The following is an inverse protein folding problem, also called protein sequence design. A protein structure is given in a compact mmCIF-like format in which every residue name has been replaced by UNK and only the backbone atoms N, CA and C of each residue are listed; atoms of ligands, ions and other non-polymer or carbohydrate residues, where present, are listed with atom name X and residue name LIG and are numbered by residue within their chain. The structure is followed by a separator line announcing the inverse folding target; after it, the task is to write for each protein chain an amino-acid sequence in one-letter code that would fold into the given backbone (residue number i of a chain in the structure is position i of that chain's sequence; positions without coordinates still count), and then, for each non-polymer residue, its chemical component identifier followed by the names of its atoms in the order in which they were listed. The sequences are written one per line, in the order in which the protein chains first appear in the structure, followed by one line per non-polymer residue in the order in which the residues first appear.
data_IF_533534174314
#
_entry.id   IF_533534174314
#
_cell.length_a   1.000
_cell.length_b   1.000
_cell.length_c   1.000
_cell.angle_alpha   90.00
_cell.angle_beta   90.00
_cell.angle_gamma   90.00
#
_symmetry.space_group_name_H-M   'P 1'
#
loop_
_entity.id
_entity.type
_entity.pdbx_description
1 polymer ?
#
# COMPACT_ATOMS: atom_id res chain seq x y z
N UNK A 1 21.74 -20.68 -32.01
CA UNK A 1 19.74 -20.68 -32.97
C UNK A 1 19.61 -19.96 -31.25
N UNK A 2 19.97 -18.71 -31.06
CA UNK A 2 19.07 -17.80 -30.01
C UNK A 2 17.92 -17.72 -30.36
N UNK A 3 16.54 -17.88 -29.54
CA UNK A 3 15.27 -17.50 -29.35
C UNK A 3 15.43 -16.59 -28.51
N UNK A 4 14.86 -15.11 -29.79
CA UNK A 4 14.48 -13.89 -29.04
C UNK A 4 13.13 -13.66 -28.62
N UNK A 5 12.66 -13.84 -27.84
CA UNK A 5 11.65 -13.58 -27.30
C UNK A 5 11.41 -12.24 -27.43
N UNK A 6 10.29 -12.37 -28.44
CA UNK A 6 9.17 -10.74 -28.83
C UNK A 6 8.47 -10.65 -27.69
N UNK A 7 9.22 -9.36 -26.52
CA UNK A 7 8.14 -9.14 -25.92
C UNK A 7 7.13 -8.26 -26.59
N UNK A 8 5.85 -8.25 -26.72
CA UNK A 8 4.83 -7.51 -27.22
C UNK A 8 4.97 -5.82 -26.92
N UNK A 9 5.50 -4.92 -27.63
CA UNK A 9 5.58 -3.78 -27.39
C UNK A 9 3.88 -3.37 -27.91
N UNK A 10 3.46 -3.40 -27.00
CA UNK A 10 1.81 -2.49 -27.70
C UNK A 10 2.62 -1.14 -27.08
N UNK A 11 2.43 -0.11 -27.97
CA UNK A 11 3.04 1.22 -28.25
C UNK A 11 1.91 2.74 -27.73
N UNK A 12 0.59 1.60 -26.62
CA UNK A 12 -0.11 2.29 -25.66
C UNK A 12 0.39 2.72 -24.95
N UNK A 13 0.72 4.51 -24.81
CA UNK A 13 1.17 5.06 -23.64
C UNK A 13 0.66 5.06 -22.82
N UNK A 14 0.47 4.52 -21.48
CA UNK A 14 -0.48 4.18 -20.13
C UNK A 14 0.08 5.71 -19.77
N UNK A 15 -0.84 6.29 -19.01
CA UNK A 15 0.09 7.16 -17.51
C UNK A 15 -0.38 6.37 -16.25
N UNK A 16 1.10 6.67 -16.04
CA UNK A 16 1.51 6.46 -14.44
C UNK A 16 1.85 7.22 -13.34
N UNK A 17 1.38 7.06 -12.44
CA UNK A 17 1.15 7.80 -11.48
C UNK A 17 1.58 7.48 -10.29
N UNK A 18 2.52 7.88 -9.08
CA UNK A 18 3.30 7.80 -7.96
C UNK A 18 2.78 8.56 -7.17
N UNK A 19 2.49 7.72 -5.91
CA UNK A 19 3.03 8.68 -4.85
C UNK A 19 3.08 8.17 -3.31
N UNK A 20 3.92 8.68 -2.28
CA UNK A 20 3.94 8.31 -1.21
C UNK A 20 3.86 9.11 -0.04
N UNK A 21 3.39 8.58 0.78
CA UNK A 21 3.26 9.28 2.13
C UNK A 21 3.03 8.53 3.88
N UNK A 22 3.36 9.45 4.57
CA UNK A 22 3.50 9.02 5.87
C UNK A 22 2.45 8.35 6.38
N UNK A 23 2.61 7.00 6.83
CA UNK A 23 1.35 6.42 7.92
C UNK A 23 2.01 5.76 9.48
N UNK A 24 2.80 6.32 9.95
CA UNK A 24 3.31 6.14 10.86
C UNK A 24 2.93 6.40 11.98
N UNK A 25 2.10 5.79 12.71
CA UNK A 25 1.27 5.61 13.58
C UNK A 25 1.78 6.24 15.49
N UNK A 26 1.40 5.67 16.35
CA UNK A 26 1.98 5.91 17.54
C UNK A 26 3.18 5.59 17.80
N UNK A 27 4.12 6.34 18.17
CA UNK A 27 6.06 5.55 18.14
C UNK A 27 6.01 5.57 19.80
N UNK A 28 5.19 5.26 20.75
CA UNK A 28 5.03 5.10 21.73
C UNK A 28 3.90 4.85 22.36
N UNK A 29 4.01 3.64 23.62
CA UNK A 29 2.63 2.91 24.29
C UNK A 29 1.12 2.19 23.48
N UNK A 30 1.96 1.87 22.43
CA UNK A 30 0.96 0.79 21.70
C UNK A 30 1.33 -0.36 21.38
N UNK A 31 0.81 -1.50 21.21
CA UNK A 31 1.39 -2.86 20.82
C UNK A 31 1.11 -3.05 19.81
N UNK A 32 2.26 -3.23 19.03
CA UNK A 32 2.65 -3.73 17.79
C UNK A 32 1.43 -5.04 17.14
N UNK A 33 1.64 -4.57 15.96
CA UNK A 33 0.85 -5.50 15.40
C UNK A 33 1.55 -6.95 14.26
N UNK A 34 0.93 -7.55 14.84
CA UNK A 34 1.44 -9.15 13.99
C UNK A 34 2.35 -10.33 15.11
N UNK A 35 2.98 -10.38 15.80
CA UNK A 35 3.05 -11.26 16.84
C UNK A 35 2.12 -11.80 18.30
N UNK A 36 1.04 -11.03 18.43
CA UNK A 36 0.42 -11.27 19.21
C UNK A 36 0.89 -11.14 20.60
N UNK A 37 1.94 -9.95 20.92
CA UNK A 37 2.87 -9.98 22.28
C UNK A 37 2.02 -8.80 22.46
N UNK A 38 1.13 -9.02 23.75
CA UNK A 38 1.06 -8.02 24.97
C UNK A 38 2.35 -7.29 25.37
N UNK A 39 3.31 -7.68 25.49
CA UNK A 39 4.95 -7.43 25.92
C UNK A 39 5.23 -6.15 24.49
N UNK A 40 4.87 -6.46 23.64
CA UNK A 40 5.76 -6.24 22.56
C UNK A 40 4.71 -4.64 21.87
N UNK A 41 5.53 -3.74 22.31
CA UNK A 41 5.04 -2.34 22.95
C UNK A 41 5.89 -0.85 22.10
N UNK A 42 5.37 -0.80 21.04
CA UNK A 42 5.97 0.72 20.43
C UNK A 42 6.77 1.29 21.41
N UNK A 43 8.34 1.56 21.18
CA UNK A 43 8.90 2.64 22.07
C UNK A 43 10.07 3.40 21.43
N UNK A 44 9.59 3.67 20.42
CA UNK A 44 10.67 4.52 19.40
C UNK A 44 10.50 4.10 17.89
N UNK A 45 11.33 4.64 16.57
CA UNK A 45 11.12 4.66 15.73
C UNK A 45 12.31 4.11 14.79
N UNK A 46 12.61 3.71 14.37
CA UNK A 46 13.88 2.67 13.46
C UNK A 46 13.57 3.62 11.99
N UNK A 47 12.73 3.15 11.36
CA UNK A 47 11.86 3.36 10.23
C UNK A 47 10.52 4.54 10.16
N UNK A 48 10.28 5.12 9.61
CA UNK A 48 9.01 5.77 8.86
C UNK A 48 7.76 4.48 8.41
N UNK A 49 7.03 4.00 8.22
CA UNK A 49 5.99 3.21 7.40
C UNK A 49 5.74 3.76 6.46
N UNK A 50 5.36 3.79 5.43
CA UNK A 50 4.60 4.48 4.09
C UNK A 50 3.54 3.92 3.59
N UNK A 51 2.65 4.77 2.74
CA UNK A 51 1.49 3.82 2.16
C UNK A 51 2.24 4.10 0.34
N UNK A 52 2.92 3.54 -0.27
CA UNK A 52 3.23 3.42 -1.23
C UNK A 52 1.75 3.32 -2.79
N UNK A 53 1.75 4.10 -3.10
CA UNK A 53 0.65 3.99 -4.18
C UNK A 53 1.00 4.16 -5.34
N UNK A 54 0.43 3.06 -6.63
CA UNK A 54 1.01 2.94 -8.20
C UNK A 54 -0.71 3.45 -8.66
N UNK A 55 -0.65 4.18 -9.67
CA UNK A 55 -2.06 4.00 -10.71
C UNK A 55 -1.36 4.17 -12.31
N UNK A 56 -1.91 2.97 -12.57
CA UNK A 56 -2.36 2.69 -14.22
C UNK A 56 -3.01 2.88 -14.78
N UNK A 57 -3.13 3.88 -15.89
CA UNK A 57 -4.47 4.04 -16.86
C UNK A 57 -4.12 4.41 -17.96
N UNK A 58 -5.24 4.03 -18.74
CA UNK A 58 -5.45 4.18 -20.19
C UNK A 58 -5.88 5.99 -20.99
N UNK A 59 -5.31 6.64 -21.49
CA UNK A 59 -5.18 7.70 -21.46
C UNK A 59 -6.85 8.49 -21.59
N UNK A 60 -7.72 7.58 -22.07
CA UNK A 60 -9.01 7.45 -22.04
C UNK A 60 -9.93 6.41 -21.28
N UNK A 61 -9.53 6.01 -20.77
CA UNK A 61 -9.73 4.60 -19.96
C UNK A 61 -10.11 4.38 -18.59
N UNK A 62 -9.92 2.69 -18.68
CA UNK A 62 -9.90 2.34 -17.26
C UNK A 62 -8.82 2.85 -16.52
N UNK A 63 -8.93 2.54 -15.14
CA UNK A 63 -7.81 2.90 -14.51
C UNK A 63 -7.73 1.95 -13.50
N UNK A 64 -6.52 1.72 -12.79
CA UNK A 64 -6.08 0.58 -11.34
C UNK A 64 -5.80 1.31 -10.36
N UNK A 65 -5.32 1.44 -9.28
CA UNK A 65 -4.97 1.90 -8.59
C UNK A 65 -4.41 0.81 -6.98
N UNK A 66 -2.90 0.54 -7.28
CA UNK A 66 -2.42 -0.19 -6.37
C UNK A 66 -1.32 0.65 -5.26
N UNK A 67 -1.94 0.11 -3.89
CA UNK A 67 -1.09 0.50 -2.83
C UNK A 67 -0.65 -0.48 -2.15
N UNK A 68 0.57 -0.25 -1.96
CA UNK A 68 1.79 -1.14 -0.47
C UNK A 68 1.42 -0.47 0.68
N UNK A 69 1.16 -0.74 1.39
CA UNK A 69 1.79 -0.68 2.90
C UNK A 69 2.66 -0.75 3.84
N UNK A 70 3.32 -0.30 3.90
CA UNK A 70 4.40 -0.95 5.32
C UNK A 70 3.55 -0.65 6.43
N UNK A 71 2.21 -2.37 6.80
CA UNK A 71 1.95 -2.39 7.53
C UNK A 71 1.69 -3.80 8.17
N UNK A 72 0.89 -4.52 9.15
CA UNK A 72 0.84 -6.11 8.94
C UNK A 72 -0.32 -6.66 7.89
N UNK A 73 -1.39 -5.64 7.85
CA UNK A 73 -2.23 -6.29 6.75
C UNK A 73 -3.45 -4.68 6.30
N UNK A 74 -3.58 -4.95 5.70
CA UNK A 74 -4.83 -4.40 4.93
C UNK A 74 -6.02 -4.41 6.30
N UNK A 75 -6.81 -3.36 5.89
CA UNK A 75 -7.78 -3.61 7.10
C UNK A 75 -9.29 -3.08 6.27
N UNK A 76 -10.20 -4.02 6.18
CA UNK A 76 -11.40 -3.92 5.71
C UNK A 76 -12.45 -2.56 5.93
N UNK A 77 -12.04 -1.87 7.45
CA UNK A 77 -12.70 -0.89 7.85
C UNK A 77 -11.78 0.07 6.82
N UNK A 78 -10.21 0.19 7.02
CA UNK A 78 -9.29 0.77 6.43
C UNK A 78 -9.81 1.20 4.82
N UNK A 79 -9.89 0.12 4.31
CA UNK A 79 -10.46 0.22 2.93
C UNK A 79 -11.56 0.98 2.47
N UNK A 80 -12.63 0.31 3.33
CA UNK A 80 -13.65 1.15 3.25
C UNK A 80 -13.93 2.80 3.38
N UNK A 81 -13.13 2.95 4.66
CA UNK A 81 -12.81 4.51 5.01
C UNK A 81 -12.58 5.58 3.63
N UNK A 82 -11.31 4.38 3.22
CA UNK A 82 -10.83 5.46 2.13
C UNK A 82 -11.50 5.71 0.79
N UNK A 83 -12.28 4.15 0.77
CA UNK A 83 -13.16 4.59 -0.56
C UNK A 83 -14.37 5.03 -0.32
N UNK A 84 -14.62 5.65 0.80
CA UNK A 84 -15.90 6.24 0.85
C UNK A 84 -15.15 8.01 0.98
N UNK A 85 -13.76 8.06 1.38
CA UNK A 85 -13.30 9.70 1.17
C UNK A 85 -12.66 9.49 -0.30
N UNK A 86 -12.18 8.65 -1.30
CA UNK A 86 -12.26 9.35 -2.70
C UNK A 86 -13.46 9.31 -3.44
N UNK A 87 -14.32 8.74 -3.17
CA UNK A 87 -15.91 8.71 -3.80
C UNK A 87 -16.55 10.41 -3.32
N UNK A 88 -16.43 10.88 -2.48
CA UNK A 88 -16.87 12.33 -2.06
C UNK A 88 -15.76 13.28 -3.14
N UNK A 89 -14.22 13.49 -3.39
CA UNK A 89 -12.83 13.93 -3.75
C UNK A 89 -13.24 13.34 -5.85
N UNK A 90 -13.71 12.27 -5.84
CA UNK A 90 -13.61 11.98 -7.54
C UNK A 90 -14.49 11.07 -8.17
N UNK A 91 -15.76 11.46 -6.97
CA UNK A 91 -17.05 10.44 -7.92
C UNK A 91 -16.69 8.89 -7.56
N UNK A 92 -17.27 8.38 -9.09
CA UNK A 92 -17.12 6.71 -8.96
C UNK A 92 -15.50 6.22 -10.00
N UNK A 93 -15.00 6.94 -9.97
CA UNK A 93 -13.90 7.10 -10.48
C UNK A 93 -13.14 5.84 -9.84
N UNK A 94 -12.74 6.15 -8.42
CA UNK A 94 -12.00 4.73 -7.32
C UNK A 94 -13.39 4.32 -7.15
N UNK A 95 -12.90 2.73 -7.14
CA UNK A 95 -14.30 2.07 -6.68
C UNK A 95 -13.64 0.71 -5.90
N UNK A 96 -14.19 -0.18 -5.20
CA UNK A 96 -13.68 -1.43 -4.86
C UNK A 96 -13.58 -2.68 -5.96
N UNK A 97 -13.79 -2.05 -7.38
CA UNK A 97 -13.65 -2.77 -8.43
C UNK A 97 -12.02 -2.39 -9.48
N UNK A 98 -11.74 -1.37 -8.66
CA UNK A 98 -9.99 -0.93 -9.37
C UNK A 98 -9.46 -0.71 -8.74
N UNK A 99 -9.59 -0.36 -6.83
CA UNK A 99 -8.53 -0.21 -5.77
C UNK A 99 -7.96 -1.24 -5.05
N UNK A 100 -6.66 -1.72 -4.92
CA UNK A 100 -6.32 -2.50 -4.12
C UNK A 100 -5.25 -2.34 -2.85
N UNK A 101 -5.47 -2.68 -2.12
CA UNK A 101 -4.47 -1.82 -0.45
C UNK A 101 -4.26 -2.99 -0.48
N UNK A 102 -2.92 -3.20 -0.10
CA UNK A 102 -1.81 -4.69 0.39
C UNK A 102 -0.96 -4.12 1.40
N UNK A 103 -0.88 -5.03 2.57
CA UNK A 103 0.35 -4.81 3.79
C UNK A 103 1.39 -5.40 3.17
N UNK A 104 2.51 -4.82 3.71
CA UNK A 104 3.59 -5.63 3.34
C UNK A 104 3.61 -6.96 4.43
N UNK A 105 3.00 -6.96 5.41
CA UNK A 105 3.27 -7.81 6.20
C UNK A 105 4.82 -7.76 7.05
N UNK A 106 4.93 -6.15 7.62
CA UNK A 106 5.43 -6.33 8.76
C UNK A 106 4.97 -5.98 10.10
N UNK A 107 5.58 -7.47 11.06
CA UNK A 107 5.28 -7.33 12.37
C UNK A 107 5.94 -5.98 13.46
N UNK A 108 6.62 -4.85 12.36
CA UNK A 108 7.15 -3.80 13.29
C UNK A 108 6.33 -1.97 13.63
N UNK A 109 5.51 -2.56 13.38
CA UNK A 109 4.05 -1.19 13.23
C UNK A 109 3.22 -1.36 13.89
N UNK A 110 2.49 -0.11 14.31
CA UNK A 110 1.44 -0.07 15.87
C UNK A 110 0.31 -0.37 15.38
N UNK A 111 -0.72 -1.29 16.36
CA UNK A 111 -1.82 -1.95 16.44
C UNK A 111 -3.11 -1.03 16.21
N UNK A 112 -4.09 -1.83 16.58
CA UNK A 112 -5.35 -1.00 17.03
C UNK A 112 -6.12 -0.61 15.47
N UNK A 113 -5.46 -0.92 14.46
CA UNK A 113 -6.47 -0.02 13.22
C UNK A 113 -7.52 -0.99 12.52
N UNK A 114 -7.92 -2.80 13.13
CA UNK A 114 -8.76 -3.65 12.64
C UNK A 114 -9.84 -3.57 13.01
N UNK A 115 -11.27 -3.41 12.76
CA UNK A 115 -12.47 -3.92 13.38
C UNK A 115 -12.84 -5.09 14.31
N UNK A 116 -12.24 -6.54 13.64
CA UNK A 116 -12.70 -7.24 14.38
C UNK A 116 -11.99 -7.48 15.73
N UNK A 117 -12.89 -7.96 16.71
CA UNK A 117 -12.24 -8.44 18.10
C UNK A 117 -11.28 -8.98 18.10
N UNK A 118 -11.16 -10.38 17.33
CA UNK A 118 -9.56 -11.06 17.61
C UNK A 118 -8.49 -10.07 17.26
N UNK A 119 -8.67 -9.03 16.22
CA UNK A 119 -7.39 -8.47 15.94
C UNK A 119 -7.25 -6.98 16.54
N UNK A 120 -7.65 -7.03 17.57
CA UNK A 120 -8.06 -5.75 18.81
C UNK A 120 -7.86 -5.49 20.18
N UNK A 121 -7.55 -6.86 20.55
CA UNK A 121 -7.00 -7.72 21.75
C UNK A 121 -5.92 -7.71 22.52
N UNK A 122 -4.56 -7.54 21.32
CA UNK A 122 -3.64 -7.69 21.86
C UNK A 122 -3.21 -5.79 21.77
N UNK A 123 -4.23 -5.09 21.28
CA UNK A 123 -3.74 -3.61 20.82
C UNK A 123 -4.89 -2.97 22.07
N UNK A 124 -5.37 -3.85 22.38
CA UNK A 124 -6.11 -3.32 24.08
C UNK A 124 -7.26 -2.48 23.63
N UNK A 125 -7.57 -2.68 22.60
CA UNK A 125 -8.73 -1.67 22.20
C UNK A 125 -8.75 -0.86 20.85
N UNK A 126 -9.00 -0.49 20.13
CA UNK A 126 -8.76 0.12 18.93
C UNK A 126 -8.51 1.81 19.19
N UNK A 127 -7.32 2.04 18.52
CA UNK A 127 -6.35 3.19 18.49
C UNK A 127 -6.61 4.09 17.10
N UNK A 128 -7.61 4.74 17.32
CA UNK A 128 -7.92 6.04 16.74
C UNK A 128 -6.59 6.92 15.74
N UNK A 129 -5.78 6.97 16.43
CA UNK A 129 -4.80 7.80 15.99
C UNK A 129 -3.51 6.54 14.82
N UNK A 130 -3.49 5.29 15.66
CA UNK A 130 -3.15 4.08 14.44
C UNK A 130 -4.24 4.62 12.99
N UNK A 131 -5.53 3.85 13.34
CA UNK A 131 -6.56 3.94 12.09
C UNK A 131 -6.18 5.42 11.11
N UNK A 132 -7.04 6.66 12.19
CA UNK A 132 -6.58 8.30 11.18
C UNK A 132 -5.93 8.05 10.33
N UNK A 133 -3.86 7.78 10.79
CA UNK A 133 -2.78 7.86 10.25
C UNK A 133 -2.82 7.42 9.01
N UNK A 134 -3.84 5.72 9.43
CA UNK A 134 -3.31 5.14 7.58
C UNK A 134 -4.39 5.58 6.54
N UNK A 135 -5.52 5.84 7.29
CA UNK A 135 -6.64 6.27 6.44
C UNK A 135 -6.19 7.55 5.43
N UNK A 136 -5.42 8.62 6.30
CA UNK A 136 -5.14 9.89 5.95
C UNK A 136 -3.95 9.75 4.89
N UNK A 137 -2.90 8.90 5.69
CA UNK A 137 -1.90 8.75 3.97
C UNK A 137 -2.56 7.86 3.07
N UNK A 138 -3.14 6.64 2.97
CA UNK A 138 -3.49 6.13 1.64
C UNK A 138 -4.29 7.46 1.15
N UNK A 139 -5.12 8.09 1.43
CA UNK A 139 -5.88 8.78 0.82
C UNK A 139 -4.76 10.04 -0.29
N UNK A 140 -4.02 10.58 0.67
CA UNK A 140 -3.16 11.33 0.38
C UNK A 140 -1.80 10.82 -0.65
N UNK A 141 -1.43 9.36 -0.49
CA UNK A 141 -0.84 8.78 -1.27
C UNK A 141 -1.27 8.72 -2.73
N UNK A 142 -2.60 7.97 -2.62
CA UNK A 142 -3.34 8.23 -4.20
C UNK A 142 -4.16 9.84 -4.73
N UNK A 143 -4.69 10.69 -3.76
CA UNK A 143 -4.43 11.89 -4.36
C UNK A 143 -2.93 12.58 -5.28
N UNK A 144 -1.73 12.20 -4.48
CA UNK A 144 -0.69 12.22 -4.54
C UNK A 144 -0.46 12.01 -6.13
N UNK A 145 -0.73 10.75 -6.28
CA UNK A 145 -0.49 9.76 -7.16
C UNK A 145 -1.32 9.95 -8.55
N UNK A 146 -2.30 10.50 -8.16
CA UNK A 146 -3.43 10.80 -9.39
C UNK A 146 -2.62 12.47 -9.97
N UNK A 147 -2.55 13.26 -8.91
CA UNK A 147 -2.02 14.58 -9.55
C UNK A 147 -0.51 14.51 -10.42
N UNK A 148 0.16 13.65 -10.06
CA UNK A 148 1.38 12.88 -10.61
C UNK A 148 1.11 12.16 -12.09
N UNK A 149 0.12 11.93 -12.56
CA UNK A 149 0.00 11.02 -13.89
C UNK A 149 0.59 11.41 -14.98
N UNK A 150 1.62 10.31 -15.06
CA UNK A 150 2.40 11.20 -16.71
C UNK A 150 2.36 9.36 -17.72
N UNK A 151 2.82 10.05 -19.13
CA UNK A 151 2.45 9.00 -20.05
C UNK A 151 4.07 7.74 -19.85
N UNK A 152 4.29 6.91 -19.80
CA UNK A 152 4.88 5.81 -19.40
C UNK A 152 4.61 4.67 -19.72
N UNK A 153 5.49 3.64 -19.80
CA UNK A 153 5.56 1.94 -20.39
C UNK A 153 5.70 1.33 -18.82
N UNK A 154 5.27 0.25 -18.80
CA UNK A 154 5.36 -0.69 -17.47
C UNK A 154 6.34 -2.07 -18.28
N UNK A 155 6.99 -2.13 -17.60
CA UNK A 155 7.64 -3.78 -17.99
C UNK A 155 7.41 -4.64 -16.75
N UNK A 156 7.49 -6.22 -16.95
CA UNK A 156 7.42 -6.96 -16.21
C UNK A 156 8.49 -8.10 -16.84
N UNK A 157 8.99 -8.64 -15.68
CA UNK A 157 10.25 -9.30 -15.46
C UNK A 157 10.44 -10.79 -14.18
N UNK A 158 10.70 -11.80 -14.66
CA UNK A 158 10.49 -12.73 -13.21
C UNK A 158 12.09 -13.54 -13.51
N UNK A 159 12.34 -13.89 -11.94
CA UNK A 159 13.46 -14.65 -11.59
C UNK A 159 13.24 -15.11 -10.79
N UNK A 160 13.81 -16.81 -10.37
CA UNK A 160 13.66 -17.67 -9.60
C UNK A 160 14.88 -17.08 -8.59
N UNK A 161 14.70 -16.70 -7.57
CA UNK A 161 15.71 -16.20 -6.21
C UNK A 161 15.75 -17.76 -5.49
N UNK A 162 16.85 -18.29 -5.80
CA UNK A 162 17.19 -19.59 -4.84
C UNK A 162 17.53 -19.37 -3.80
N UNK A 163 17.77 -17.83 -2.86
CA UNK A 163 18.29 -18.21 -1.15
C UNK A 163 17.49 -17.11 -0.54
N UNK A 164 16.79 -15.98 -1.09
CA UNK A 164 15.64 -15.50 -0.73
C UNK A 164 14.07 -15.27 -1.00
N UNK A 165 13.75 -15.95 0.15
CA UNK A 165 11.88 -16.16 0.38
C UNK A 165 11.57 -14.85 -0.24
N UNK A 166 12.03 -13.85 -0.25
CA UNK A 166 11.57 -11.98 -1.09
C UNK A 166 12.79 -11.52 -1.91
N UNK A 167 12.29 -11.27 -2.74
CA UNK A 167 12.51 -9.81 -3.57
C UNK A 167 13.67 -9.61 -4.59
N UNK A 168 14.03 -9.90 -5.64
CA UNK A 168 15.52 -9.84 -6.22
C UNK A 168 15.82 -8.19 -7.02
N UNK A 169 16.13 -7.63 -5.93
CA UNK A 169 17.19 -6.47 -5.96
C UNK A 169 17.71 -5.94 -7.34
N UNK A 170 17.08 -6.04 -8.84
CA UNK A 170 17.75 -5.74 -9.86
C UNK A 170 18.68 -4.26 -9.69
N UNK A 171 20.39 -4.66 -9.29
CA UNK A 171 21.09 -3.35 -9.42
C UNK A 171 21.94 -3.27 -10.99
N UNK A 172 21.03 -2.14 -11.58
CA UNK A 172 21.86 -1.96 -12.63
C UNK A 172 23.19 -1.44 -12.61
N UNK A 173 24.38 -2.17 -13.44
CA UNK A 173 25.49 -1.52 -14.03
C UNK A 173 25.36 -1.46 -15.30
#
# INVERSE_FOLDING_TARGET
MILSGAGTVSASTYLIGLGSYDITGPAADVNMMGYANLEQITSGLHFRLRARTFIAAEPRGKRVVFVNLDACMASQLVTTKVLERLKVRYGDLYTEQNVAISGTHTHAGPGGYLQYVVYIVTSLGFVHQSFDVIVDGIEKSIVQAHENLCPGSIFVNKGDGADLCHLCLLHST
#
